data_IF_842518561862
#
_entry.id   IF_842518561862
#
_cell.length_a   1.000
_cell.length_b   1.000
_cell.length_c   1.000
_cell.angle_alpha   90.00
_cell.angle_beta   90.00
_cell.angle_gamma   90.00
#
_symmetry.space_group_name_H-M   'P 1'
#
loop_
_entity.id
_entity.type
_entity.pdbx_description
1 polymer ?
#
# COMPACT_ATOMS: atom_id res chain seq x y z
N UNK A 1 -12.84 38.41 -24.82
CA UNK A 1 -12.25 39.35 -23.46
C UNK A 1 -13.08 39.30 -22.44
N UNK A 2 -13.83 38.50 -21.27
CA UNK A 2 -13.64 38.69 -20.06
C UNK A 2 -13.25 37.56 -19.34
N UNK A 3 -12.58 38.53 -18.87
CA UNK A 3 -11.09 37.79 -18.02
C UNK A 3 -12.10 37.28 -16.67
N UNK A 4 -12.43 35.83 -16.20
CA UNK A 4 -12.58 35.38 -15.06
C UNK A 4 -11.10 34.87 -14.34
N UNK A 5 -10.49 36.03 -13.49
CA UNK A 5 -9.97 36.10 -12.60
C UNK A 5 -10.16 35.56 -11.38
N UNK A 6 -9.48 34.95 -10.61
CA UNK A 6 -9.83 34.77 -9.52
C UNK A 6 -11.06 33.87 -8.41
N UNK A 7 -10.69 32.28 -8.54
CA UNK A 7 -10.94 31.83 -7.39
C UNK A 7 -10.54 30.69 -8.55
N UNK A 8 -9.25 29.91 -7.89
CA UNK A 8 -8.30 28.87 -7.49
C UNK A 8 -8.69 28.29 -6.47
N UNK A 9 -10.15 27.35 -6.54
CA UNK A 9 -10.11 26.80 -5.72
C UNK A 9 -9.47 25.44 -5.48
N UNK A 10 -8.66 25.59 -4.76
CA UNK A 10 -7.28 24.82 -3.76
C UNK A 10 -8.63 23.86 -3.49
N UNK A 11 -9.20 22.61 -4.26
CA UNK A 11 -9.15 20.99 -4.19
C UNK A 11 -8.16 20.68 -3.54
N UNK A 12 -8.11 20.26 -2.56
CA UNK A 12 -6.54 19.44 -2.01
C UNK A 12 -6.15 18.39 -2.82
N UNK A 13 -5.03 18.49 -3.36
CA UNK A 13 -4.07 17.44 -3.97
C UNK A 13 -4.25 16.33 -3.38
N UNK A 14 -4.46 16.49 -1.79
CA UNK A 14 -4.27 15.10 -1.13
C UNK A 14 -5.40 14.77 -0.28
N UNK A 15 -6.31 13.97 -0.53
CA UNK A 15 -7.62 13.88 0.71
C UNK A 15 -7.29 12.65 1.53
N UNK A 16 -6.81 12.77 2.97
CA UNK A 16 -6.97 11.86 3.94
C UNK A 16 -7.66 12.23 4.72
N UNK A 17 -9.16 11.63 3.91
CA UNK A 17 -10.22 11.28 5.13
C UNK A 17 -9.86 10.60 6.26
N UNK A 18 -10.14 10.65 6.83
CA UNK A 18 -10.10 9.75 8.62
C UNK A 18 -11.50 9.32 8.73
N UNK A 19 -11.58 8.04 9.28
CA UNK A 19 -13.31 7.33 9.80
C UNK A 19 -12.75 7.18 11.02
N UNK A 20 -13.73 7.69 11.46
CA UNK A 20 -13.96 7.60 13.33
C UNK A 20 -15.59 6.62 12.96
N UNK A 21 -15.68 5.96 12.46
CA UNK A 21 -16.98 4.45 12.20
C UNK A 21 -16.63 3.31 13.32
N UNK A 22 -17.40 3.18 13.96
CA UNK A 22 -17.63 1.31 14.78
C UNK A 22 -17.55 0.39 13.72
N UNK A 23 -17.80 0.20 12.68
CA UNK A 23 -18.13 -0.41 11.76
C UNK A 23 -17.15 -0.51 10.50
N UNK A 24 -15.95 -1.10 9.93
CA UNK A 24 -15.82 -1.70 9.25
C UNK A 24 -14.73 -1.28 7.87
N UNK A 25 -13.71 -2.33 7.88
CA UNK A 25 -12.78 -2.31 6.73
C UNK A 25 -13.59 -1.54 5.20
N UNK A 26 -12.70 -1.14 4.36
CA UNK A 26 -12.53 -0.87 3.61
C UNK A 26 -13.85 -2.06 2.85
N UNK A 27 -15.04 -1.94 2.51
CA UNK A 27 -15.90 -2.56 2.16
C UNK A 27 -15.24 -3.56 0.69
N UNK A 28 -14.82 -4.92 1.31
CA UNK A 28 -14.40 -5.95 -0.17
C UNK A 28 -15.46 -6.16 -0.66
N UNK A 29 -15.13 -6.01 -2.13
CA UNK A 29 -16.40 -6.28 -3.29
C UNK A 29 -17.33 -6.81 -3.63
N UNK A 30 -18.45 -7.11 -2.45
CA UNK A 30 -19.60 -7.51 -2.61
C UNK A 30 -20.63 -6.82 -2.94
N UNK A 31 -19.95 -5.17 -2.67
CA UNK A 31 -21.10 -4.20 -2.52
C UNK A 31 -20.48 -3.33 -4.11
N UNK A 32 -19.25 -3.63 -5.16
CA UNK A 32 -18.94 -3.57 -6.92
C UNK A 32 -19.69 -4.15 -7.46
N UNK A 33 -19.52 -5.77 -7.05
CA UNK A 33 -20.78 -6.53 -7.71
C UNK A 33 -21.82 -6.62 -8.03
N UNK A 34 -22.59 -5.52 -6.95
CA UNK A 34 -24.20 -5.47 -7.04
C UNK A 34 -24.57 -4.53 -7.93
N UNK A 35 -23.12 -2.97 -8.09
CA UNK A 35 -23.87 -2.01 -9.07
C UNK A 35 -23.05 -2.34 -10.64
N UNK A 36 -22.30 -3.55 -11.33
CA UNK A 36 -21.47 -4.02 -12.50
C UNK A 36 -22.70 -4.73 -12.99
N UNK A 37 -24.10 -4.83 -12.29
CA UNK A 37 -25.21 -5.57 -13.41
C UNK A 37 -26.23 -4.63 -13.60
N UNK A 38 -25.68 -3.04 -13.37
CA UNK A 38 -26.39 -2.17 -14.58
C UNK A 38 -25.60 -1.79 -15.62
N UNK A 39 -26.17 -2.46 -16.31
CA UNK A 39 -25.25 -1.84 -18.15
C UNK A 39 -25.30 -0.42 -18.03
N UNK A 40 -24.58 0.48 -17.93
CA UNK A 40 -23.96 1.83 -18.43
C UNK A 40 -23.31 3.11 -17.35
N UNK A 41 -21.91 2.40 -17.06
CA UNK A 41 -21.11 2.26 -16.46
C UNK A 41 -20.08 2.54 -17.34
N UNK A 42 -20.01 3.59 -18.09
CA UNK A 42 -18.18 3.61 -18.66
C UNK A 42 -17.40 3.56 -18.34
N UNK A 43 -16.45 2.44 -18.73
CA UNK A 43 -15.03 1.76 -18.36
C UNK A 43 -14.24 3.08 -18.02
N UNK A 44 -14.19 3.95 -16.97
CA UNK A 44 -13.06 4.65 -16.44
C UNK A 44 -11.98 3.45 -15.73
N UNK A 45 -10.85 2.68 -16.32
CA UNK A 45 -10.03 1.74 -16.04
C UNK A 45 -9.26 2.66 -14.79
N UNK A 46 -10.09 2.43 -13.47
CA UNK A 46 -9.88 2.22 -12.05
C UNK A 46 -9.30 1.10 -11.74
N UNK A 47 -7.54 1.05 -12.15
CA UNK A 47 -6.66 -0.36 -11.93
C UNK A 47 -7.00 0.01 -10.23
N UNK A 48 -7.91 -0.99 -10.15
CA UNK A 48 -7.69 -1.35 -8.67
C UNK A 48 -7.19 -2.56 -8.62
N UNK A 49 -5.88 -2.03 -7.86
CA UNK A 49 -4.58 -3.15 -7.46
C UNK A 49 -4.93 -3.38 -5.93
N UNK A 50 -5.75 -4.63 -5.74
CA UNK A 50 -5.20 -5.57 -5.11
C UNK A 50 -4.01 -6.22 -5.60
N UNK A 51 -3.63 -6.89 -4.24
CA UNK A 51 -2.14 -7.69 -4.92
C UNK A 51 -3.45 -8.99 -4.96
N UNK A 52 -3.52 -9.40 -5.99
CA UNK A 52 -4.00 -10.47 -7.21
C UNK A 52 -3.57 -11.80 -6.38
N UNK A 53 -4.59 -12.11 -5.22
CA UNK A 53 -4.23 -13.60 -4.81
C UNK A 53 -4.73 -14.28 -5.09
N UNK A 54 -4.11 -14.43 -6.53
CA UNK A 54 -5.13 -15.65 -7.59
C UNK A 54 -4.71 -17.13 -6.76
N UNK A 55 -5.70 -17.77 -6.76
CA UNK A 55 -5.94 -18.80 -5.84
C UNK A 55 -4.78 -20.44 -5.86
N UNK A 56 -3.67 -20.24 -6.90
CA UNK A 56 -3.23 -20.65 -6.82
C UNK A 56 -1.43 -19.74 -6.37
N UNK A 57 -1.49 -18.99 -5.72
CA UNK A 57 -0.63 -18.14 -6.06
C UNK A 57 -0.63 -18.41 -4.08
N UNK A 58 0.46 -18.83 -3.61
CA UNK A 58 1.34 -18.71 -1.93
C UNK A 58 0.29 -17.88 -1.26
N UNK A 59 -0.80 -18.38 -0.44
CA UNK A 59 -1.48 -17.22 0.52
C UNK A 59 -0.32 -16.69 1.88
N UNK A 60 0.41 -15.92 1.57
CA UNK A 60 0.98 -14.33 2.39
C UNK A 60 2.25 -14.20 1.59
N UNK A 61 3.09 -13.40 2.70
CA UNK A 61 3.67 -11.57 2.38
C UNK A 61 4.58 -12.64 0.89
N UNK A 62 5.16 -13.53 0.67
CA UNK A 62 6.15 -14.39 -0.25
C UNK A 62 5.28 -13.92 -1.69
N UNK A 63 3.79 -14.36 -1.65
CA UNK A 63 3.14 -13.71 -2.83
C UNK A 63 2.98 -12.39 -3.25
N UNK A 64 3.12 -11.59 -2.26
CA UNK A 64 2.23 -10.10 -1.97
C UNK A 64 4.06 -9.69 -2.93
N UNK A 65 4.91 -9.97 -2.31
CA UNK A 65 6.50 -9.72 -2.27
C UNK A 65 7.05 -9.92 -4.19
N UNK A 66 6.47 -11.19 -4.21
CA UNK A 66 6.84 -12.08 -5.66
C UNK A 66 5.67 -11.28 -7.01
N UNK A 67 4.67 -10.65 -6.70
CA UNK A 67 4.12 -9.94 -7.39
C UNK A 67 4.35 -8.32 -7.62
N UNK A 68 4.73 -7.96 -6.18
CA UNK A 68 5.90 -6.53 -6.26
C UNK A 68 6.86 -6.36 -7.16
N UNK A 69 8.33 -7.35 -6.38
CA UNK A 69 9.09 -7.72 -7.78
C UNK A 69 8.52 -7.48 -9.50
N UNK A 70 8.04 -8.49 -9.49
CA UNK A 70 7.91 -8.88 -11.10
C UNK A 70 7.20 -6.98 -11.82
N UNK A 71 6.15 -7.01 -10.92
CA UNK A 71 5.99 -5.62 -11.35
C UNK A 71 7.05 -4.41 -11.49
N UNK A 72 7.84 -4.31 -10.31
CA UNK A 72 8.81 -3.15 -10.39
C UNK A 72 9.94 -3.44 -11.50
N UNK A 73 9.67 -5.01 -12.25
CA UNK A 73 10.85 -5.48 -13.47
C UNK A 73 10.25 -5.28 -14.47
N UNK A 74 8.97 -5.22 -14.53
CA UNK A 74 7.91 -5.27 -15.62
C UNK A 74 8.10 -3.91 -16.20
N UNK A 75 7.95 -2.83 -15.67
CA UNK A 75 8.35 -1.56 -15.70
C UNK A 75 9.32 -0.46 -15.65
N UNK A 76 10.22 -1.41 -15.86
CA UNK A 76 11.84 -0.94 -15.29
C UNK A 76 11.87 0.56 -14.43
N UNK A 77 11.11 0.41 -13.65
CA UNK A 77 10.45 1.59 -12.40
C UNK A 77 11.81 2.23 -11.99
N UNK A 78 13.16 2.16 -12.37
CA UNK A 78 14.51 2.64 -12.19
C UNK A 78 14.57 3.97 -11.35
N UNK A 79 14.44 4.15 -9.79
CA UNK A 79 14.27 4.72 -9.19
C UNK A 79 15.05 6.03 -8.98
N UNK A 80 15.11 7.00 -9.08
CA UNK A 80 16.13 8.23 -9.06
C UNK A 80 17.03 8.45 -7.32
N UNK A 81 18.45 8.33 -7.77
CA UNK A 81 18.66 8.04 -6.36
C UNK A 81 18.39 8.60 -5.05
N UNK A 82 17.67 9.76 -5.53
CA UNK A 82 16.83 10.44 -3.97
C UNK A 82 15.77 9.35 -3.47
N UNK A 83 15.21 8.92 -4.67
CA UNK A 83 13.98 8.65 -4.28
C UNK A 83 14.72 6.87 -3.82
N UNK A 84 15.58 6.17 -4.49
CA UNK A 84 16.40 4.94 -3.95
C UNK A 84 16.42 5.51 -1.85
N UNK A 85 17.09 6.73 -1.86
CA UNK A 85 17.51 7.14 -0.45
C UNK A 85 15.92 6.98 0.30
N UNK A 86 14.99 7.34 0.14
CA UNK A 86 14.01 7.60 0.68
C UNK A 86 13.22 5.89 0.89
N UNK A 87 13.45 5.15 -0.19
CA UNK A 87 12.99 4.03 0.36
C UNK A 87 13.80 3.11 1.71
N UNK A 88 15.02 3.47 1.58
CA UNK A 88 15.82 3.40 2.00
C UNK A 88 16.06 3.28 3.76
N UNK A 89 15.38 4.82 3.80
CA UNK A 89 15.11 5.24 4.97
C UNK A 89 13.96 5.19 5.75
N UNK A 90 12.84 4.68 4.90
CA UNK A 90 11.64 4.33 5.46
C UNK A 90 12.17 2.62 5.88
N UNK A 91 12.72 1.83 5.39
CA UNK A 91 12.74 0.27 5.77
C UNK A 91 13.77 0.86 7.22
N UNK A 92 15.08 1.75 7.47
CA UNK A 92 15.78 1.96 8.61
C UNK A 92 14.57 2.15 9.60
N UNK A 93 13.28 3.02 9.47
CA UNK A 93 12.41 3.48 10.41
C UNK A 93 12.06 2.03 11.29
N UNK A 94 11.86 0.56 10.42
CA UNK A 94 11.94 -0.68 11.47
C UNK A 94 12.62 -1.02 11.45
N UNK A 95 13.92 -0.99 11.27
CA UNK A 95 14.97 -1.16 12.28
C UNK A 95 15.36 -2.71 10.53
N UNK A 96 15.20 -2.42 9.35
CA UNK A 96 15.19 -3.44 8.19
C UNK A 96 16.00 -2.72 7.33
N UNK A 97 17.41 -3.49 6.03
CA UNK A 97 17.10 -3.04 5.05
C UNK A 97 16.41 -3.31 4.07
N UNK A 98 16.60 -2.70 3.19
CA UNK A 98 15.97 -2.63 1.72
C UNK A 98 15.92 -3.59 0.71
N UNK A 99 17.44 -4.29 1.07
CA UNK A 99 17.73 -5.56 -0.05
C UNK A 99 17.45 -6.75 0.61
N UNK A 100 16.32 -7.62 -0.11
CA UNK A 100 15.53 -8.99 -0.35
C UNK A 100 16.68 -10.08 -0.63
N UNK A 101 16.68 -10.59 0.52
CA UNK A 101 17.44 -12.15 -0.46
C UNK A 101 16.21 -12.95 -0.54
N UNK A 102 16.43 -13.42 -1.42
CA UNK A 102 14.82 -14.49 -2.01
C UNK A 102 15.34 -15.65 -2.36
N UNK A 103 15.06 -16.41 -1.62
CA UNK A 103 14.91 -17.75 -2.17
C UNK A 103 13.83 -17.86 -2.79
N UNK A 104 14.33 -18.82 -4.35
CA UNK A 104 13.73 -19.28 -5.48
C UNK A 104 13.01 -20.50 -5.67
N UNK A 105 11.74 -20.73 -6.68
CA UNK A 105 11.26 -21.77 -6.72
C UNK A 105 11.24 -21.66 -8.44
N UNK A 106 11.44 -22.72 -9.22
CA UNK A 106 11.27 -22.65 -10.58
C UNK A 106 9.60 -23.18 -10.77
N UNK A 107 9.18 -22.90 -12.17
CA UNK A 107 7.99 -23.38 -12.09
C UNK A 107 8.47 -23.68 -13.92
N UNK A 108 8.40 -25.23 -13.54
CA UNK A 108 9.05 -26.23 -14.90
C UNK A 108 7.65 -26.08 -16.01
N UNK A 109 6.50 -26.02 -15.29
CA UNK A 109 5.63 -25.94 -16.70
C UNK A 109 5.71 -24.57 -17.32
N UNK A 110 6.27 -23.61 -16.47
CA UNK A 110 6.34 -22.39 -17.56
C UNK A 110 7.56 -22.49 -18.28
N UNK A 111 8.33 -22.99 -17.69
CA UNK A 111 10.18 -23.06 -18.74
C UNK A 111 9.43 -23.98 -19.64
N UNK A 112 8.86 -25.08 -19.59
CA UNK A 112 8.41 -25.63 -21.11
C UNK A 112 7.45 -25.11 -21.63
N UNK A 113 6.36 -24.32 -21.40
CA UNK A 113 5.63 -23.57 -22.23
C UNK A 113 6.83 -22.18 -22.95
N UNK A 114 7.26 -21.96 -22.33
CA UNK A 114 8.18 -20.51 -23.02
C UNK A 114 8.86 -21.27 -24.08
N UNK A 115 9.48 -22.34 -23.70
CA UNK A 115 10.55 -23.06 -25.18
C UNK A 115 9.51 -23.37 -26.42
N UNK A 116 8.31 -24.20 -25.52
CA UNK A 116 7.50 -24.24 -26.99
C UNK A 116 6.79 -22.67 -27.44
N UNK A 117 6.80 -21.80 -27.21
CA UNK A 117 6.06 -20.45 -27.63
C UNK A 117 7.86 -19.89 -28.51
N UNK A 118 8.73 -19.96 -28.10
CA UNK A 118 9.80 -19.59 -28.32
C UNK A 118 10.44 -20.30 -30.25
N UNK A 119 10.51 -21.76 -29.47
CA UNK A 119 10.61 -22.39 -30.76
C UNK A 119 9.70 -22.51 -32.19
N UNK A 120 8.54 -22.48 -31.53
CA UNK A 120 7.31 -22.30 -32.26
C UNK A 120 7.49 -20.95 -33.19
N UNK A 121 7.76 -20.17 -33.14
CA UNK A 121 8.04 -18.28 -33.32
C UNK A 121 8.99 -19.00 -34.51
N UNK A 122 10.47 -19.27 -34.28
CA UNK A 122 11.27 -19.91 -35.44
C UNK A 122 11.43 -20.47 -36.11
N UNK A 123 9.94 -21.81 -35.95
CA UNK A 123 9.35 -22.65 -37.00
C UNK A 123 7.96 -21.68 -37.73
N UNK A 124 8.02 -20.61 -37.39
CA UNK A 124 6.96 -20.21 -38.13
C UNK A 124 5.56 -20.40 -37.66
N UNK A 125 5.04 -21.47 -36.46
CA UNK A 125 4.03 -22.01 -36.01
C UNK A 125 3.56 -20.93 -35.06
N UNK A 126 3.90 -20.13 -34.45
CA UNK A 126 3.25 -18.81 -33.90
C UNK A 126 3.82 -17.65 -34.94
N UNK A 127 3.09 -16.25 -34.46
CA UNK A 127 3.10 -15.20 -35.05
C UNK A 127 2.89 -14.60 -33.86
N UNK A 128 4.32 -13.21 -33.78
CA UNK A 128 4.04 -11.98 -33.17
C UNK A 128 3.50 -11.15 -33.58
N UNK A 129 2.46 -10.78 -33.54
CA UNK A 129 1.34 -9.58 -34.08
C UNK A 129 1.07 -8.17 -33.43
N UNK A 130 0.84 -7.30 -33.68
CA UNK A 130 0.53 -6.48 -33.09
C UNK A 130 -0.71 -6.48 -32.14
N UNK A 131 -1.42 -7.40 -32.03
CA UNK A 131 -2.37 -7.84 -30.92
C UNK A 131 -1.73 -8.90 -30.07
N UNK A 132 -0.50 -8.97 -30.49
CA UNK A 132 0.11 -9.97 -29.46
C UNK A 132 0.33 -11.25 -30.01
N UNK A 133 0.43 -12.85 -29.23
CA UNK A 133 1.01 -13.55 -29.49
C UNK A 133 -0.26 -14.70 -30.22
N UNK A 134 0.22 -14.68 -31.66
CA UNK A 134 -0.84 -15.63 -32.80
C UNK A 134 -0.93 -16.80 -32.55
N UNK A 135 -0.92 -17.94 -32.57
CA UNK A 135 -1.10 -19.36 -33.18
C UNK A 135 -1.41 -19.69 -34.54
N UNK A 136 -1.06 -20.16 -35.35
CA UNK A 136 -1.29 -20.58 -36.88
C UNK A 136 -1.72 -21.79 -36.35
N UNK A 137 -2.91 -21.74 -37.95
CA UNK A 137 -3.29 -22.88 -37.86
C UNK A 137 -2.71 -24.49 -38.18
N UNK A 138 -1.24 -24.02 -38.41
CA UNK A 138 -0.38 -25.24 -38.67
C UNK A 138 0.30 -26.01 -37.04
N UNK A 139 0.21 -25.16 -36.03
CA UNK A 139 0.38 -25.78 -34.83
C UNK A 139 -0.02 -27.39 -34.71
N UNK A 140 0.18 -28.43 -34.80
CA UNK A 140 0.44 -29.82 -34.14
C UNK A 140 0.55 -29.69 -33.09
N UNK A 141 -0.83 -29.70 -32.53
CA UNK A 141 -1.26 -30.02 -30.73
C UNK A 141 -0.67 -31.50 -30.50
N UNK A 142 -1.01 -32.45 -31.27
CA UNK A 142 -0.51 -33.45 -31.00
C UNK A 142 1.18 -34.08 -30.55
N UNK A 143 1.39 -33.15 -31.12
CA UNK A 143 3.33 -32.75 -30.70
C UNK A 143 3.43 -31.96 -29.77
N UNK A 144 2.60 -30.80 -29.22
CA UNK A 144 3.35 -29.43 -28.70
C UNK A 144 1.67 -29.97 -27.13
N UNK A 145 1.89 -30.65 -26.29
CA UNK A 145 0.61 -30.95 -25.54
C UNK A 145 0.80 -29.47 -24.24
N UNK A 146 1.83 -28.87 -24.63
CA UNK A 146 2.36 -27.39 -23.51
C UNK A 146 0.87 -26.02 -24.28
N UNK A 147 1.23 -26.39 -25.87
CA UNK A 147 0.78 -25.02 -26.03
C UNK A 147 -1.15 -25.50 -26.33
N UNK A 148 -1.70 -27.05 -25.77
CA UNK A 148 -3.44 -27.13 -25.98
C UNK A 148 -3.97 -25.81 -25.26
N UNK A 149 -3.23 -25.38 -23.81
CA UNK A 149 -3.62 -25.15 -22.82
C UNK A 149 -3.02 -23.60 -22.50
N UNK A 150 -3.46 -22.60 -23.48
CA UNK A 150 -2.94 -21.19 -23.14
C UNK A 150 -2.49 -20.40 -22.28
N UNK A 151 -1.77 -19.75 -22.05
CA UNK A 151 -1.23 -18.67 -20.68
C UNK A 151 -1.08 -17.39 -21.36
N UNK A 152 -2.43 -17.00 -21.26
CA UNK A 152 -2.64 -15.66 -21.32
C UNK A 152 -1.50 -14.43 -20.73
N UNK A 153 -1.22 -14.62 -19.51
CA UNK A 153 -0.67 -14.06 -18.95
C UNK A 153 0.55 -13.81 -19.09
N UNK A 154 0.88 -15.41 -19.42
CA UNK A 154 2.61 -15.95 -19.74
C UNK A 154 2.88 -15.07 -21.13
N UNK A 155 1.87 -15.27 -22.61
CA UNK A 155 2.07 -14.86 -23.18
C UNK A 155 2.39 -13.29 -23.52
N UNK A 156 1.59 -12.31 -22.45
CA UNK A 156 1.85 -11.54 -22.66
C UNK A 156 3.38 -10.60 -21.76
N UNK A 157 3.86 -11.78 -20.93
CA UNK A 157 5.15 -11.87 -20.28
C UNK A 157 6.25 -11.94 -21.31
N UNK A 158 5.94 -12.85 -22.81
CA UNK A 158 6.96 -13.15 -23.72
C UNK A 158 6.83 -12.02 -24.48
N UNK A 159 5.41 -11.27 -24.78
CA UNK A 159 5.94 -10.42 -25.88
C UNK A 159 6.07 -9.06 -25.78
N UNK A 160 6.34 -8.56 -24.04
CA UNK A 160 7.32 -7.71 -23.84
C UNK A 160 8.45 -8.03 -23.75
N UNK A 161 9.02 -9.14 -23.21
CA UNK A 161 10.50 -9.42 -23.79
C UNK A 161 10.97 -9.89 -25.39
N UNK A 162 10.02 -9.98 -26.22
CA UNK A 162 10.55 -10.02 -28.03
C UNK A 162 10.15 -8.46 -28.61
N UNK A 163 9.17 -7.36 -27.63
CA UNK A 163 9.33 -6.12 -28.37
C UNK A 163 10.68 -5.25 -27.77
N UNK A 164 10.92 -5.50 -27.00
CA UNK A 164 11.71 -4.80 -26.08
C UNK A 164 13.04 -4.87 -26.65
N UNK A 165 14.07 -3.75 -27.06
CA UNK A 165 15.18 -4.05 -27.76
C UNK A 165 16.12 -4.89 -26.61
N UNK A 166 16.05 -4.21 -25.33
CA UNK A 166 17.56 -4.74 -24.68
C UNK A 166 17.20 -6.08 -24.31
N UNK A 167 15.98 -6.56 -24.29
CA UNK A 167 16.17 -7.89 -23.92
C UNK A 167 16.12 -9.05 -25.01
N UNK A 168 16.07 -8.63 -26.75
CA UNK A 168 16.17 -8.79 -27.63
C UNK A 168 17.52 -9.47 -27.96
N UNK A 169 18.57 -8.91 -27.53
CA UNK A 169 20.19 -8.92 -27.58
C UNK A 169 20.62 -9.92 -26.19
N UNK A 170 19.74 -10.78 -25.42
CA UNK A 170 19.88 -12.01 -24.70
C UNK A 170 19.08 -13.43 -24.96
N UNK A 171 17.83 -12.83 -26.02
CA UNK A 171 17.43 -14.48 -26.45
C UNK A 171 18.08 -15.33 -26.26
N UNK A 172 19.19 -15.78 -27.22
CA UNK A 172 19.72 -17.25 -27.32
C UNK A 172 20.32 -17.15 -26.25
N UNK A 173 20.83 -16.41 -25.53
CA UNK A 173 21.22 -16.37 -23.95
C UNK A 173 20.12 -17.33 -22.85
N UNK A 174 18.86 -16.69 -23.21
CA UNK A 174 17.61 -16.82 -22.56
C UNK A 174 17.46 -18.59 -22.63
N UNK A 175 17.28 -18.58 -23.96
CA UNK A 175 16.76 -19.74 -25.00
C UNK A 175 17.62 -20.98 -23.99
N UNK A 176 19.10 -20.75 -24.36
CA UNK A 176 20.14 -21.72 -23.51
C UNK A 176 19.88 -22.64 -22.15
N UNK A 177 19.78 -20.95 -21.16
CA UNK A 177 19.11 -21.33 -20.22
C UNK A 177 18.03 -21.97 -19.90
N UNK A 178 17.23 -21.55 -20.58
CA UNK A 178 15.73 -22.47 -20.60
C UNK A 178 15.88 -23.90 -20.28
N UNK A 179 16.58 -24.23 -21.81
CA UNK A 179 17.09 -25.80 -21.72
C UNK A 179 18.01 -26.07 -21.09
N UNK A 180 18.92 -25.95 -20.26
CA UNK A 180 19.52 -26.10 -19.39
C UNK A 180 18.64 -26.49 -18.11
N UNK A 181 17.76 -25.16 -17.56
CA UNK A 181 16.82 -25.69 -16.75
C UNK A 181 15.81 -26.60 -16.90
N UNK A 182 15.19 -26.83 -18.34
CA UNK A 182 14.26 -28.22 -18.64
C UNK A 182 14.72 -29.66 -18.64
N UNK A 183 16.35 -29.31 -18.66
CA UNK A 183 17.50 -30.64 -18.62
C UNK A 183 17.39 -31.04 -17.35
N UNK A 184 17.06 -30.10 -16.13
CA UNK A 184 17.51 -30.15 -14.40
C UNK A 184 18.99 -30.17 -14.61
N UNK A 185 19.89 -29.53 -15.23
CA UNK A 185 21.50 -29.38 -14.46
C UNK A 185 21.92 -28.12 -13.61
N UNK A 186 20.60 -26.84 -13.71
CA UNK A 186 20.39 -26.00 -12.34
C UNK A 186 19.32 -27.01 -11.05
N UNK A 187 19.93 -26.46 -9.89
CA UNK A 187 19.38 -27.19 -8.61
C UNK A 187 18.52 -25.63 -7.51
N UNK A 188 17.58 -26.17 -7.14
CA UNK A 188 16.86 -25.04 -6.82
C UNK A 188 18.31 -24.01 -5.56
N UNK A 189 19.27 -24.82 -5.08
CA UNK A 189 20.69 -24.43 -4.52
C UNK A 189 21.05 -23.24 -5.59
N UNK A 190 21.16 -23.15 -6.95
CA UNK A 190 22.06 -22.18 -7.57
C UNK A 190 21.09 -20.98 -7.59
N UNK A 191 19.50 -21.05 -7.29
CA UNK A 191 19.09 -19.49 -7.61
C UNK A 191 18.74 -18.95 -5.61
N UNK A 192 19.65 -19.48 -4.86
CA UNK A 192 19.89 -19.34 -3.47
C UNK A 192 20.57 -17.79 -2.85
N UNK A 193 21.31 -17.46 -4.03
CA UNK A 193 21.74 -15.54 -4.33
C UNK A 193 20.89 -14.80 -4.85
N UNK A 194 20.19 -14.88 -5.05
CA UNK A 194 19.27 -13.66 -5.53
C UNK A 194 18.93 -12.74 -3.99
N UNK A 195 19.08 -11.13 -4.93
CA UNK A 195 19.31 -10.50 -3.84
C UNK A 195 18.17 -9.23 -5.11
N UNK A 196 16.69 -8.64 -3.96
CA UNK A 196 16.23 -7.87 -4.75
C UNK A 196 16.47 -6.48 -3.98
N UNK A 197 17.16 -5.42 -4.65
CA UNK A 197 16.94 -4.21 -4.18
C UNK A 197 15.38 -3.09 -3.94
N UNK A 198 14.53 -3.08 -3.19
CA UNK A 198 13.32 -2.47 -2.94
C UNK A 198 13.70 -1.09 -3.24
N UNK A 199 14.78 -0.66 -2.98
CA UNK A 199 14.65 0.98 -3.51
C UNK A 199 15.34 1.23 -4.57
N UNK A 200 16.03 0.27 -5.56
CA UNK A 200 16.51 0.76 -6.88
C UNK A 200 15.61 -0.07 -7.86
N UNK A 201 15.06 -1.01 -6.80
CA UNK A 201 14.33 -1.71 -8.33
C UNK A 201 15.09 -2.51 -8.88
N UNK A 202 16.05 -3.24 -8.48
CA UNK A 202 17.16 -3.67 -9.23
C UNK A 202 17.01 -5.54 -9.07
N UNK A 203 17.30 -6.66 -9.74
CA UNK A 203 18.32 -7.99 -8.86
C UNK A 203 19.63 -7.75 -9.01
N UNK A 204 20.30 -8.14 -8.37
CA UNK A 204 21.60 -8.40 -7.99
C UNK A 204 22.01 -10.05 -7.52
N UNK A 205 23.02 -10.66 -8.49
CA UNK A 205 23.49 -11.99 -7.31
C UNK A 205 24.75 -12.35 -7.38
N UNK A 206 25.16 -12.85 -6.26
CA UNK A 206 26.15 -12.92 -6.16
C UNK A 206 26.64 -14.65 -6.87
N UNK A 207 26.08 -15.42 -7.66
CA UNK A 207 26.24 -16.32 -8.15
C UNK A 207 27.07 -16.91 -9.79
N UNK A 208 28.13 -16.39 -9.24
CA UNK A 208 29.28 -16.55 -10.25
C UNK A 208 29.60 -17.32 -11.22
N UNK A 209 28.53 -18.38 -11.46
CA UNK A 209 28.52 -19.60 -12.40
C UNK A 209 27.36 -20.26 -12.74
N UNK A 210 26.22 -19.34 -12.94
CA UNK A 210 25.18 -19.46 -13.65
C UNK A 210 25.25 -19.25 -15.37
N UNK A 211 25.99 -18.11 -15.57
CA UNK A 211 25.61 -17.65 -16.69
C UNK A 211 26.78 -17.26 -17.23
N UNK A 212 27.66 -17.76 -18.35
CA UNK A 212 29.40 -17.49 -18.67
C UNK A 212 29.59 -16.74 -19.06
N UNK A 213 28.56 -15.97 -19.84
CA UNK A 213 28.95 -15.24 -21.08
C UNK A 213 28.10 -13.96 -21.18
N UNK A 214 26.75 -13.57 -19.85
CA UNK A 214 25.56 -12.62 -20.21
C UNK A 214 25.33 -12.06 -19.01
N UNK A 215 25.14 -10.82 -18.77
CA UNK A 215 24.57 -10.08 -17.72
C UNK A 215 23.54 -11.22 -16.99
N UNK A 216 24.07 -11.97 -15.84
CA UNK A 216 23.61 -12.33 -14.84
C UNK A 216 21.86 -12.53 -14.48
N UNK A 217 22.06 -10.65 -14.23
CA UNK A 217 20.96 -9.85 -13.59
C UNK A 217 19.91 -9.94 -14.52
N UNK A 218 20.30 -9.58 -15.97
CA UNK A 218 19.12 -9.66 -16.77
C UNK A 218 18.27 -10.60 -17.41
N UNK A 219 19.34 -11.73 -17.26
CA UNK A 219 18.68 -12.80 -17.61
C UNK A 219 17.41 -13.39 -16.35
N UNK A 220 18.43 -13.53 -14.82
CA UNK A 220 17.61 -13.09 -13.89
C UNK A 220 16.38 -12.51 -13.64
N UNK A 221 15.84 -11.74 -14.25
CA UNK A 221 14.80 -10.37 -14.49
C UNK A 221 14.23 -11.13 -15.70
N UNK A 222 14.24 -11.66 -16.39
CA UNK A 222 13.77 -11.97 -17.72
C UNK A 222 12.30 -12.88 -17.57
N UNK A 223 13.58 -14.09 -16.53
CA UNK A 223 13.09 -15.24 -15.93
C UNK A 223 12.42 -15.19 -14.49
N UNK A 224 11.97 -13.58 -13.81
CA UNK A 224 10.78 -13.60 -13.44
C UNK A 224 9.92 -12.44 -14.15
N UNK A 225 9.87 -11.91 -14.98
CA UNK A 225 9.02 -11.55 -15.97
C UNK A 225 8.38 -12.83 -16.29
N UNK A 226 8.62 -13.35 -17.02
CA UNK A 226 8.21 -14.92 -17.43
C UNK A 226 7.89 -15.97 -16.25
N UNK A 227 7.99 -15.52 -15.46
CA UNK A 227 6.82 -16.12 -13.86
C UNK A 227 8.00 -17.66 -14.04
N UNK A 228 8.99 -18.05 -14.79
CA UNK A 228 10.26 -19.33 -14.38
C UNK A 228 10.28 -19.37 -12.85
N UNK A 229 10.97 -17.91 -12.45
CA UNK A 229 11.07 -18.19 -11.07
C UNK A 229 10.31 -17.32 -10.28
N UNK A 230 9.57 -17.59 -9.16
CA UNK A 230 8.76 -17.69 -8.28
C UNK A 230 10.08 -17.42 -6.89
N UNK A 231 9.62 -16.09 -6.12
CA UNK A 231 9.69 -16.08 -4.85
C UNK A 231 8.96 -17.35 -3.65
N UNK A 232 9.56 -17.61 -3.22
CA UNK A 232 9.37 -18.80 -2.00
C UNK A 232 9.34 -18.60 -0.78
N UNK A 233 10.17 -17.92 -0.37
CA UNK A 233 10.61 -17.44 1.03
C UNK A 233 11.85 -16.00 1.12
N UNK A 234 11.70 -15.47 1.86
CA UNK A 234 12.39 -13.81 2.12
C UNK A 234 13.16 -13.80 3.19
N UNK A 235 14.23 -13.49 3.13
CA UNK A 235 15.20 -13.43 3.79
C UNK A 235 15.15 -11.41 3.91
N UNK A 236 15.97 -10.90 5.10
CA UNK A 236 16.06 -9.69 5.22
C UNK A 236 17.01 -9.19 6.22
N UNK A 237 17.90 -8.17 6.29
CA UNK A 237 18.65 -8.02 7.15
C UNK A 237 18.10 -7.02 7.83
N UNK A 238 18.22 -7.47 9.37
CA UNK A 238 17.89 -7.15 10.77
C UNK A 238 19.04 -6.20 10.85
N UNK A 239 18.82 -4.33 10.80
CA UNK A 239 19.80 -3.84 11.08
C UNK A 239 20.60 -4.16 12.62
N UNK A 240 19.80 -4.26 14.08
CA UNK A 240 20.38 -3.98 15.10
C UNK A 240 21.17 -5.17 15.53
N UNK A 241 20.94 -6.18 14.94
CA UNK A 241 21.43 -7.90 15.14
C UNK A 241 22.20 -8.26 14.24
N UNK A 242 22.26 -7.25 13.00
CA UNK A 242 23.37 -7.73 11.91
C UNK A 242 23.10 -8.68 11.54
N UNK A 243 22.05 -9.23 11.31
CA UNK A 243 22.00 -10.76 10.66
C UNK A 243 20.60 -10.83 9.71
N UNK A 244 20.64 -11.66 8.64
CA UNK A 244 19.38 -12.22 8.45
C UNK A 244 18.59 -12.98 9.15
N UNK A 245 17.16 -12.66 8.94
CA UNK A 245 16.33 -12.75 9.52
C UNK A 245 14.89 -13.24 8.31
N UNK A 246 14.18 -14.34 8.36
CA UNK A 246 13.21 -15.04 7.67
C UNK A 246 11.72 -13.72 8.01
N UNK A 247 11.35 -13.03 6.56
CA UNK A 247 10.01 -12.12 6.99
C UNK A 247 9.00 -12.82 7.91
N UNK A 248 8.92 -13.96 8.33
CA UNK A 248 7.81 -14.70 8.90
C UNK A 248 8.07 -14.64 10.22
N UNK A 249 9.40 -14.56 10.92
CA UNK A 249 10.11 -14.33 11.73
C UNK A 249 10.12 -13.15 12.60
N UNK A 250 9.99 -11.78 11.90
CA UNK A 250 9.35 -10.61 12.02
C UNK A 250 8.51 -10.12 12.99
N UNK A 251 8.27 -9.26 13.85
CA UNK A 251 7.35 -8.53 14.92
C UNK A 251 6.12 -8.35 13.88
N UNK A 252 4.96 -8.58 14.55
CA UNK A 252 3.72 -8.32 13.89
C UNK A 252 3.73 -6.69 13.01
N UNK A 253 4.21 -5.86 13.39
CA UNK A 253 4.31 -4.54 13.25
C UNK A 253 5.18 -4.25 12.37
N UNK A 254 6.12 -4.83 12.20
CA UNK A 254 7.49 -4.78 11.26
C UNK A 254 6.93 -6.00 10.06
N UNK A 255 5.87 -6.55 10.06
CA UNK A 255 5.63 -7.46 9.25
C UNK A 255 4.45 -6.76 8.44
N UNK A 256 3.46 -5.57 8.85
CA UNK A 256 2.50 -4.48 8.57
C UNK A 256 3.62 -3.28 7.80
N UNK A 257 4.55 -2.87 8.71
CA UNK A 257 5.52 -2.25 7.84
C UNK A 257 6.72 -2.15 6.26
N UNK A 258 6.69 -3.39 6.76
CA UNK A 258 7.52 -4.23 5.80
C UNK A 258 6.43 -4.42 4.48
N UNK A 259 5.20 -5.12 4.61
CA UNK A 259 4.43 -4.94 3.37
C UNK A 259 3.75 -3.69 3.16
N UNK A 260 3.79 -2.55 3.72
CA UNK A 260 3.54 -1.62 3.20
C UNK A 260 4.36 -0.99 2.24
N UNK A 261 5.25 -1.24 2.93
CA UNK A 261 6.84 -0.70 2.11
C UNK A 261 7.13 -1.47 0.59
N UNK A 262 6.33 -2.87 0.72
CA UNK A 262 6.95 -3.51 -0.78
C UNK A 262 5.89 -3.10 -1.87
N UNK A 263 4.72 -3.12 -1.26
CA UNK A 263 3.51 -2.84 -1.83
C UNK A 263 3.53 -1.04 -2.49
N UNK A 264 3.67 -0.07 -1.54
CA UNK A 264 3.85 1.47 -1.45
C UNK A 264 5.62 1.27 -2.96
N UNK A 265 6.40 0.70 -2.76
CA UNK A 265 7.10 0.21 -3.63
C UNK A 265 6.83 0.14 -4.74
N UNK A 266 6.50 -1.14 -5.07
CA UNK A 266 5.89 -1.70 -6.21
C UNK A 266 5.10 -1.33 -7.10
N UNK A 267 4.12 -0.43 -6.78
CA UNK A 267 2.73 0.07 -7.30
C UNK A 267 2.41 0.99 -6.89
N UNK A 268 2.87 2.20 -6.53
CA UNK A 268 2.80 3.27 -6.93
C UNK A 268 3.13 3.86 -7.31
N UNK A 269 2.24 4.83 -8.58
CA UNK A 269 2.85 5.19 -9.76
C UNK A 269 2.28 7.18 -9.75
N UNK A 270 2.40 7.68 -10.74
CA UNK A 270 2.00 9.19 -10.71
C UNK A 270 0.58 9.38 -10.91
N UNK A 271 -0.05 10.30 -10.20
CA UNK A 271 -1.78 10.61 -10.37
C UNK A 271 -2.32 9.17 -9.80
N UNK A 272 -2.28 8.27 -8.82
CA UNK A 272 -2.71 7.16 -8.51
C UNK A 272 -3.52 7.81 -7.05
N UNK A 273 -4.39 6.79 -6.72
CA UNK A 273 -4.92 6.96 -5.53
C UNK A 273 -4.81 5.85 -4.29
N UNK A 274 -4.61 6.04 -3.18
CA UNK A 274 -3.87 5.27 -1.95
C UNK A 274 -4.79 5.35 -1.13
N UNK A 275 -4.99 4.08 -0.89
CA UNK A 275 -6.25 4.00 0.38
C UNK A 275 -5.91 2.70 1.50
N UNK A 276 -5.32 3.46 2.77
CA UNK A 276 -5.15 2.53 3.84
C UNK A 276 -6.02 2.57 4.95
N UNK A 277 -5.92 1.19 5.49
CA UNK A 277 -7.16 1.41 6.93
C UNK A 277 -6.55 0.70 7.62
N UNK A 278 -7.10 1.26 8.93
CA UNK A 278 -6.26 0.95 10.65
C UNK A 278 -4.88 0.74 10.64
N UNK A 279 -3.96 1.55 9.59
CA UNK A 279 -2.82 1.35 9.82
C UNK A 279 -1.67 1.02 11.00
N UNK A 280 -2.60 1.63 12.38
CA UNK A 280 -2.07 1.16 13.80
C UNK A 280 -2.33 0.22 14.11
N UNK A 281 -3.25 -0.98 13.47
CA UNK A 281 -3.07 -2.10 13.86
C UNK A 281 -1.85 -3.04 13.87
N UNK A 282 -1.55 -3.57 15.23
CA UNK A 282 0.04 -4.02 15.30
C UNK A 282 0.73 -3.34 15.52
N UNK A 283 0.33 -1.82 15.29
CA UNK A 283 1.79 -0.75 15.57
C UNK A 283 2.34 -0.50 16.47
N UNK A 284 3.71 -0.40 17.17
CA UNK A 284 4.08 0.13 18.34
C UNK A 284 3.62 2.43 18.08
N UNK A 285 3.05 2.63 19.24
CA UNK A 285 2.71 4.06 19.43
C UNK A 285 3.93 4.72 18.77
N UNK A 286 5.13 4.81 18.77
CA UNK A 286 6.18 5.35 17.82
C UNK A 286 6.10 5.45 16.83
N UNK A 287 5.41 4.18 16.03
CA UNK A 287 5.33 3.82 14.73
C UNK A 287 4.23 4.82 14.34
N UNK A 288 3.46 4.49 15.19
CA UNK A 288 1.77 5.01 14.44
C UNK A 288 2.07 6.72 14.51
N UNK A 289 2.62 7.46 15.02
CA UNK A 289 3.61 8.72 15.26
C UNK A 289 4.49 8.87 14.02
N UNK A 290 5.15 7.77 13.64
CA UNK A 290 5.89 8.25 12.95
C UNK A 290 5.31 7.48 11.35
N UNK A 291 4.24 7.32 11.18
CA UNK A 291 3.74 6.52 10.22
C UNK A 291 3.58 7.38 8.86
N UNK A 292 2.60 8.67 9.11
CA UNK A 292 2.80 9.62 7.76
C UNK A 292 4.40 9.84 7.38
N UNK A 293 5.54 10.39 7.77
CA UNK A 293 6.53 10.38 7.45
C UNK A 293 6.66 9.24 7.05
N UNK A 294 6.62 7.69 7.08
CA UNK A 294 6.60 6.61 6.60
C UNK A 294 6.08 6.67 5.20
N UNK A 295 5.03 7.19 5.07
CA UNK A 295 4.09 7.02 3.98
C UNK A 295 4.56 8.45 3.23
N UNK A 296 5.27 9.32 3.53
CA UNK A 296 6.21 11.09 2.79
C UNK A 296 7.32 10.08 1.98
N UNK A 297 8.06 9.18 2.92
CA UNK A 297 9.12 8.53 2.46
C UNK A 297 9.31 7.81 1.02
N UNK A 298 7.76 6.88 1.25
CA UNK A 298 7.30 6.09 -0.13
C UNK A 298 6.74 6.65 -1.16
N UNK A 299 5.88 7.67 -1.29
CA UNK A 299 5.15 8.24 -1.88
C UNK A 299 5.14 9.53 -2.03
N UNK A 300 6.68 10.61 -1.90
CA UNK A 300 6.95 11.77 -2.41
C UNK A 300 5.52 12.45 -3.13
N UNK A 301 5.74 13.79 -3.09
CA UNK A 301 4.71 14.78 -3.53
C UNK A 301 4.76 14.61 -4.84
N UNK A 302 6.19 14.86 -5.45
CA UNK A 302 6.33 14.33 -7.30
C UNK A 302 5.36 13.15 -7.87
N UNK A 303 4.87 12.16 -7.06
CA UNK A 303 3.74 11.47 -7.48
C UNK A 303 2.20 12.01 -7.75
N UNK A 304 2.37 13.03 -6.96
CA UNK A 304 0.77 13.46 -7.55
C UNK A 304 -0.46 12.82 -6.87
N UNK A 305 0.04 11.50 -5.97
CA UNK A 305 -0.65 10.86 -5.43
C UNK A 305 -1.45 11.14 -4.35
N UNK A 306 -3.15 11.01 -4.53
CA UNK A 306 -4.17 10.95 -3.46
C UNK A 306 -4.06 10.05 -2.60
N UNK A 307 -3.66 10.21 -1.25
CA UNK A 307 -3.66 9.27 0.16
C UNK A 307 -4.84 9.20 0.66
N UNK A 308 -5.90 8.17 1.10
CA UNK A 308 -6.58 8.44 1.84
C UNK A 308 -6.56 7.35 2.92
N UNK A 309 -6.73 7.82 4.58
CA UNK A 309 -6.22 6.64 5.61
C UNK A 309 -7.68 6.85 6.39
N UNK A 310 -7.69 5.47 6.49
CA UNK A 310 -8.95 5.48 7.67
C UNK A 310 -8.30 5.33 8.89
N UNK A 311 -8.48 5.59 10.13
CA UNK A 311 -7.91 5.34 11.76
C UNK A 311 -8.80 5.77 12.75
N UNK A 312 -8.48 4.85 13.91
CA UNK A 312 -8.78 5.82 15.34
C UNK A 312 -7.45 5.61 16.03
N UNK A 313 -5.92 6.11 15.66
CA UNK A 313 -5.25 6.24 16.01
C UNK A 313 -5.17 7.69 15.97
N UNK A 314 -5.34 8.54 18.08
CA UNK A 314 -4.87 9.82 17.75
C UNK A 314 -3.37 9.98 17.42
N UNK A 315 -2.44 8.78 17.42
CA UNK A 315 -1.15 9.03 17.36
C UNK A 315 -1.06 9.17 15.86
N UNK A 316 -1.29 8.61 14.99
CA UNK A 316 -1.19 9.52 13.26
C UNK A 316 -1.50 10.21 12.95
N UNK A 317 -2.70 10.72 13.40
CA UNK A 317 -3.01 12.58 13.44
C UNK A 317 -2.26 13.27 14.03
N UNK A 318 -1.70 12.89 15.49
CA UNK A 318 -0.60 13.61 15.84
C UNK A 318 0.56 13.53 15.04
N UNK A 319 0.92 12.99 14.59
CA UNK A 319 1.87 12.82 13.69
C UNK A 319 2.17 13.04 11.84
N UNK A 320 1.04 13.74 11.56
CA UNK A 320 0.64 14.69 10.50
C UNK A 320 1.74 15.57 10.34
N UNK A 321 2.57 15.21 8.80
CA UNK A 321 3.69 16.30 8.95
C UNK A 321 3.39 17.24 6.78
N UNK A 322 2.32 16.90 6.54
CA UNK A 322 1.63 17.21 5.51
C UNK A 322 1.05 18.56 5.51
N UNK A 323 1.08 19.55 4.71
CA UNK A 323 0.60 20.85 5.23
C UNK A 323 -0.97 20.87 3.65
N UNK A 324 -1.45 20.22 2.64
CA UNK A 324 -1.65 19.70 2.81
C UNK A 324 -2.52 18.52 2.50
N UNK A 325 -3.99 18.98 2.91
CA UNK A 325 -4.91 17.82 4.17
C UNK A 325 -6.21 17.76 4.27
N UNK A 326 -7.18 17.22 4.77
CA UNK A 326 -8.07 17.39 5.58
C UNK A 326 -8.29 16.55 6.32
N UNK A 327 -8.73 16.50 7.47
CA UNK A 327 -9.51 15.12 8.44
C UNK A 327 -10.86 15.25 8.70
N UNK A 328 -11.80 14.29 8.24
CA UNK A 328 -12.99 13.94 8.01
C UNK A 328 -13.25 13.36 9.82
N UNK A 329 -14.06 13.22 10.39
CA UNK A 329 -14.63 12.43 11.59
C UNK A 329 -16.40 12.24 11.40
N UNK A 330 -16.01 10.89 11.32
CA UNK A 330 -17.26 9.99 10.71
C UNK A 330 -18.68 9.67 11.84
N UNK A 331 -18.52 10.47 12.76
CA UNK A 331 -19.31 10.02 14.39
C UNK A 331 -20.78 10.14 13.75
N UNK A 332 -21.56 10.96 12.99
CA UNK A 332 -22.80 11.07 12.74
C UNK A 332 -23.13 10.11 11.20
N UNK A 333 -23.01 8.35 11.36
CA UNK A 333 -23.92 7.75 10.51
C UNK A 333 -25.35 8.02 10.19
N UNK A 334 -26.08 8.22 11.53
CA UNK A 334 -27.26 8.43 11.72
C UNK A 334 -27.67 9.45 10.30
N UNK A 335 -27.08 10.43 9.74
CA UNK A 335 -27.57 11.20 9.05
C UNK A 335 -27.42 10.45 7.47
N UNK A 336 -26.70 9.31 7.28
CA UNK A 336 -26.53 9.02 6.04
C UNK A 336 -27.67 8.56 5.00
N UNK A 337 -28.50 7.55 5.80
CA UNK A 337 -29.60 7.49 5.02
C UNK A 337 -30.85 8.75 4.86
N UNK A 338 -30.47 10.35 5.88
CA UNK A 338 -31.20 10.92 5.68
C UNK A 338 -30.79 11.73 4.31
N UNK A 339 -29.38 11.39 4.03
CA UNK A 339 -28.55 12.44 2.78
C UNK A 339 -29.45 11.48 1.64
N UNK A 340 -29.16 10.13 1.14
CA UNK A 340 -29.46 9.27 0.17
C UNK A 340 -31.25 9.81 0.04
N UNK A 341 -32.01 9.94 1.08
CA UNK A 341 -33.11 10.73 0.49
C UNK A 341 -34.08 12.03 0.22
N UNK A 342 -32.80 12.94 0.02
CA UNK A 342 -33.24 14.03 -0.06
C UNK A 342 -32.67 14.58 -1.56
N UNK A 343 -33.09 13.84 -2.86
CA UNK A 343 -32.43 13.87 -4.05
C UNK A 343 -32.89 15.39 -4.38
N UNK A 344 -32.83 16.66 -3.98
CA UNK A 344 -33.28 18.09 -4.38
C UNK A 344 -33.30 19.18 -3.50
N UNK A 345 -32.42 19.25 -2.46
CA UNK A 345 -32.03 20.25 -1.88
C UNK A 345 -31.17 20.09 -0.57
N UNK A 346 -30.15 20.61 -1.40
CA UNK A 346 -28.89 21.17 -0.23
C UNK A 346 -29.44 22.07 0.90
N UNK A 347 -29.68 21.71 2.29
CA UNK A 347 -29.59 22.33 2.85
C UNK A 347 -28.87 22.05 3.87
N UNK A 348 -27.47 23.41 4.58
CA UNK A 348 -26.82 23.56 4.88
C UNK A 348 -26.42 22.73 6.18
N UNK A 349 -27.29 22.33 6.76
CA UNK A 349 -27.17 22.19 8.18
C UNK A 349 -26.64 20.43 9.06
N UNK A 350 -26.27 19.85 8.05
CA UNK A 350 -25.93 18.16 8.29
C UNK A 350 -24.54 17.60 7.46
N UNK A 351 -23.51 18.89 7.11
CA UNK A 351 -22.66 18.19 6.93
C UNK A 351 -21.55 17.76 7.51
N UNK A 352 -20.75 16.51 7.10
CA UNK A 352 -19.36 15.94 8.06
C UNK A 352 -18.69 17.51 8.01
N UNK A 353 -18.20 18.29 8.80
CA UNK A 353 -16.87 19.06 8.52
C UNK A 353 -15.89 19.19 8.28
N UNK A 354 -15.18 19.01 7.27
CA UNK A 354 -13.84 19.22 6.74
C UNK A 354 -12.81 19.73 7.59
N UNK A 355 -12.48 19.74 8.71
CA UNK A 355 -11.74 20.02 9.37
C UNK A 355 -9.89 20.29 8.63
N UNK A 356 -9.25 21.68 8.90
CA UNK A 356 -7.94 21.48 8.18
C UNK A 356 -7.04 21.19 9.08
N UNK A 357 -5.71 20.37 8.24
CA UNK A 357 -5.36 19.89 8.63
C UNK A 357 -4.08 20.02 10.05
N UNK A 358 -4.25 21.72 9.63
CA UNK A 358 -3.11 22.79 10.56
C UNK A 358 -3.65 22.97 11.90
N UNK A 359 -5.20 22.63 12.67
CA UNK A 359 -5.26 22.70 13.22
C UNK A 359 -4.86 21.55 14.61
N UNK A 360 -4.58 20.02 13.77
CA UNK A 360 -3.91 19.11 14.63
C UNK A 360 -2.94 18.56 14.33
N UNK A 361 -1.92 19.12 13.61
CA UNK A 361 -0.84 18.74 13.26
C UNK A 361 0.27 19.10 14.89
N UNK A 362 0.95 18.50 15.18
CA UNK A 362 2.01 18.11 16.19
C UNK A 362 1.13 18.21 17.48
N UNK A 363 -0.07 18.09 17.51
CA UNK A 363 -0.87 18.08 19.15
C UNK A 363 -0.66 16.80 19.58
N UNK A 364 -1.03 16.50 20.78
CA UNK A 364 -1.13 15.86 21.66
C UNK A 364 -1.94 15.08 21.27
N UNK A 365 -2.03 13.68 21.70
CA UNK A 365 -2.79 12.53 21.61
C UNK A 365 -4.42 12.77 22.45
N UNK A 366 -4.33 13.39 23.43
CA UNK A 366 -5.25 13.78 24.18
C UNK A 366 -5.98 14.93 23.72
N UNK A 367 -5.56 15.83 22.89
CA UNK A 367 -5.76 16.97 22.58
C UNK A 367 -6.68 16.13 21.48
N UNK A 368 -6.37 14.98 20.29
CA UNK A 368 -7.28 14.49 19.21
C UNK A 368 -7.72 13.88 19.97
N UNK A 369 -7.31 12.91 20.69
CA UNK A 369 -9.06 11.79 21.60
C UNK A 369 -10.28 13.04 21.76
N UNK A 370 -9.73 14.06 22.41
CA UNK A 370 -10.81 15.12 22.63
C UNK A 370 -11.31 16.54 21.32
N UNK A 371 -10.81 16.35 19.89
CA UNK A 371 -11.44 17.09 19.41
C UNK A 371 -11.75 16.96 17.97
N UNK A 372 -10.57 15.47 17.53
CA UNK A 372 -11.33 14.90 16.32
C UNK A 372 -12.03 14.11 16.84
N UNK A 373 -11.76 12.50 17.80
CA UNK A 373 -12.47 11.44 18.17
C UNK A 373 -13.52 11.90 19.15
N UNK A 374 -13.98 13.00 19.60
CA UNK A 374 -15.28 13.20 20.69
C UNK A 374 -14.76 12.08 21.85
N UNK A 375 -13.82 11.72 22.07
CA UNK A 375 -13.45 10.70 23.08
C UNK A 375 -12.57 11.34 23.90
N UNK A 376 -12.55 11.87 25.09
CA UNK A 376 -10.90 12.35 25.19
C UNK A 376 -10.83 11.34 26.52
N UNK A 377 -11.57 10.15 27.09
CA UNK A 377 -11.17 9.19 27.97
C UNK A 377 -10.89 9.63 29.56
N UNK A 378 -10.76 8.77 30.35
CA UNK A 378 -10.76 8.95 31.46
C UNK A 378 -9.36 10.17 32.14
N UNK A 379 -9.09 10.83 32.79
CA UNK A 379 -8.19 12.06 33.14
C UNK A 379 -7.32 12.52 32.06
N UNK A 380 -7.99 12.97 31.11
CA UNK A 380 -7.37 13.48 29.78
C UNK A 380 -6.47 15.22 30.04
N UNK A 381 -5.26 14.67 30.38
CA UNK A 381 -4.47 16.04 30.35
C UNK A 381 -4.43 17.24 29.87
N UNK A 382 -5.30 16.88 28.58
CA UNK A 382 -5.19 18.64 27.75
C UNK A 382 -6.44 18.60 28.24
N UNK A 383 -7.59 17.99 28.70
CA UNK A 383 -8.94 18.77 29.06
C UNK A 383 -8.30 18.96 30.55
N UNK A 384 -7.29 18.20 31.80
CA UNK A 384 -7.05 18.92 32.77
C UNK A 384 -6.03 20.03 33.06
N UNK A 385 -5.20 20.63 31.80
CA UNK A 385 -4.18 21.38 31.78
C UNK A 385 -5.36 22.72 31.09
N UNK A 386 -6.68 22.80 30.29
CA UNK A 386 -7.33 23.44 29.88
C UNK A 386 -7.82 24.00 31.10
N UNK A 387 -8.47 23.18 31.96
CA UNK A 387 -9.50 23.48 32.90
C UNK A 387 -8.79 24.05 34.12
N UNK A 388 -7.27 24.16 34.17
CA UNK A 388 -6.37 24.31 35.31
C UNK A 388 -6.05 25.95 34.70
N UNK A 389 -6.01 26.09 33.33
CA UNK A 389 -6.14 27.87 33.17
C UNK A 389 -7.19 28.62 33.07
N UNK A 390 -8.50 27.63 32.62
CA UNK A 390 -9.70 28.57 33.02
C UNK A 390 -9.53 28.75 34.56
N UNK A 391 -9.32 28.05 35.47
CA UNK A 391 -8.98 28.41 36.83
C UNK A 391 -8.42 29.32 37.33
N UNK A 392 -6.79 29.40 36.79
CA UNK A 392 -6.02 30.60 36.83
C UNK A 392 -6.55 31.99 36.35
N UNK A 393 -6.86 31.67 35.37
CA UNK A 393 -7.51 33.11 34.65
C UNK A 393 -9.05 33.44 35.59
N UNK A 394 -9.56 32.55 36.05
CA UNK A 394 -10.86 32.79 37.04
C UNK A 394 -10.23 33.99 38.10
N UNK A 395 -9.03 32.59 38.69
CA UNK A 395 -8.49 33.32 40.20
C UNK A 395 -8.25 34.79 40.08
N UNK A 396 -7.61 35.51 39.03
CA UNK A 396 -7.21 36.72 38.49
C UNK A 396 -7.75 37.58 38.34
N UNK A 397 -8.93 37.22 38.23
CA UNK A 397 -10.36 38.17 38.30
C UNK A 397 -10.92 38.34 39.59
N UNK A 398 -10.66 39.40 40.61
CA UNK A 398 -11.28 39.52 41.99
C UNK A 398 -12.31 39.16 41.89
N UNK A 399 -13.37 39.76 41.32
CA UNK A 399 -14.67 40.18 41.75
C UNK A 399 -16.17 39.05 40.89
N UNK A 400 -15.14 38.29 40.30
CA UNK A 400 -16.04 36.86 39.95
C UNK A 400 -15.79 35.83 40.49
N UNK A 401 -15.06 35.33 41.07
CA UNK A 401 -15.07 34.49 42.13
C UNK A 401 -16.03 33.96 42.93
N UNK A 402 -16.45 34.92 43.63
CA UNK A 402 -17.87 34.89 44.26
C UNK A 402 -18.77 33.81 44.11
N UNK A 403 -19.46 34.42 43.10
CA UNK A 403 -20.78 34.37 42.57
C UNK A 403 -20.33 32.89 41.92
N UNK A 404 -19.50 32.70 40.70
CA UNK A 404 -19.37 32.00 39.91
C UNK A 404 -19.22 30.52 40.54
N UNK A 405 -18.05 30.45 42.09
CA UNK A 405 -17.59 28.79 42.34
C UNK A 405 -18.99 28.67 43.24
N UNK A 406 -19.90 29.34 43.85
CA UNK A 406 -21.32 29.03 44.30
C UNK A 406 -22.13 28.37 43.18
N UNK A 407 -22.17 28.65 42.32
CA UNK A 407 -22.86 28.31 41.17
C UNK A 407 -22.38 26.64 40.85
N UNK A 408 -21.28 26.87 40.12
CA UNK A 408 -20.41 25.27 40.11
C UNK A 408 -20.51 24.42 40.94
N UNK A 409 -19.94 24.88 41.93
CA UNK A 409 -20.02 23.75 43.03
C UNK A 409 -21.58 22.93 43.27
N UNK A 410 -22.81 23.93 42.46
CA UNK A 410 -23.80 22.84 43.00
C UNK A 410 -24.48 22.13 41.65
N UNK A 411 -23.34 23.00 40.27
CA UNK A 411 -24.19 22.34 39.46
C UNK A 411 -23.12 21.05 39.10
N UNK A 412 -22.02 20.97 39.40
CA UNK A 412 -20.62 20.09 39.06
C UNK A 412 -21.14 18.84 40.34
N UNK A 413 -21.52 18.70 41.49
CA UNK A 413 -22.19 18.23 42.51
C UNK A 413 -23.60 17.30 41.80
N UNK A 414 -24.14 17.99 40.56
CA UNK A 414 -25.34 17.82 40.38
C UNK A 414 -25.33 16.62 39.15
N UNK A 415 -23.81 17.02 38.48
CA UNK A 415 -23.33 16.02 37.42
C UNK A 415 -23.04 14.79 37.38
N UNK A 416 -21.95 14.86 38.55
CA UNK A 416 -21.28 13.58 39.26
C UNK A 416 -22.07 12.61 39.83
N UNK A 417 -23.17 13.53 40.50
CA UNK A 417 -24.09 12.54 41.21
C UNK A 417 -25.56 11.79 39.80
N UNK A 418 -25.31 12.64 38.93
CA UNK A 418 -25.89 11.86 37.58
C UNK A 418 -25.15 10.77 37.18
N UNK A 419 -23.92 10.78 37.32
CA UNK A 419 -23.32 9.99 36.13
C UNK A 419 -22.97 8.57 37.62
N UNK A 420 -22.75 8.75 38.70
CA UNK A 420 -22.56 7.82 39.85
C UNK A 420 -24.06 6.85 40.12
N UNK A 421 -24.69 7.78 39.28
CA UNK A 421 -26.45 6.61 39.50
C UNK A 421 -26.42 5.84 38.03
N UNK A 422 -25.58 6.59 37.29
CA UNK A 422 -25.92 6.06 35.94
C UNK A 422 -24.75 4.68 35.90
N UNK A 423 -23.55 4.90 36.61
CA UNK A 423 -23.52 3.49 36.77
C UNK A 423 -23.50 2.19 37.78
N UNK A 424 -24.60 2.28 38.83
CA UNK A 424 -25.56 1.91 39.67
C UNK A 424 -26.35 1.09 38.94
N UNK A 425 -27.20 1.71 37.64
CA UNK A 425 -28.20 0.92 37.06
C UNK A 425 -27.50 0.22 35.74
N UNK A 426 -26.34 -0.38 35.71
CA UNK A 426 -25.98 -0.94 34.41
C UNK A 426 -24.85 -2.16 35.27
N UNK A 427 -24.90 -2.23 37.06
CA UNK A 427 -24.53 -3.62 37.27
C UNK A 427 -25.31 -4.71 37.40
#
# INVERSE_FOLDING_TARGET
MISYQGLVRTFPSKIIAICNSKFDRFTSNKILNDKLNNKEATQITMSYIHPEVNDNTRRGISGIVDQCIKNSLRHKNIRGLQDANRVKEAFMMFGLQSDLHLKCTLNTQNIKYVLSILSSLVNGGVILSDEGITHTKKIDYSKNEELKNKNFKLDKSIEIILRESEYKNHLDGLYDTLLMLDAGKFTQGNFSSIYFSVAEGTISTESKYLFDDLNEAEIINILFVLDVINVSDIQVMHLNSKKEVNIVSLSSGQRTLFGNAIVLSGYVEKNCMICIDEPENSLHPEWQLNFMRFISLLCPDTLEAHILIATHSPQIISGMQFDNGCVLSLENRDNFDSIIRKENKYEEDGFYELQPLKAYREQSAGKQLTDVFKSPGYKNDFIIKKLLLILSKISKKSLLQKMIMNLWTKSAYSLIKREYRKETLCN
#
